data_IF_487405701843
#
_entry.id   IF_487405701843
#
_cell.length_a   1.000
_cell.length_b   1.000
_cell.length_c   1.000
_cell.angle_alpha   90.00
_cell.angle_beta   90.00
_cell.angle_gamma   90.00
#
_symmetry.space_group_name_H-M   'P 1'
#
loop_
_entity.id
_entity.type
_entity.pdbx_description
1 polymer ?
#
# COMPACT_ATOMS: atom_id res chain seq x y z
N UNK A 1 -2.58 2.62 -5.44
CA UNK A 1 -1.73 1.80 -4.18
C UNK A 1 -1.37 0.94 -4.94
N UNK A 2 -0.04 0.29 -4.36
CA UNK A 2 0.34 -1.38 -4.78
C UNK A 2 0.61 -1.82 -3.66
N UNK A 3 0.41 -3.39 -4.08
CA UNK A 3 0.87 -4.43 -2.59
C UNK A 3 1.71 -5.48 -3.38
N UNK A 4 2.70 -5.44 -2.93
CA UNK A 4 3.27 -7.11 -2.36
C UNK A 4 2.76 -7.90 -1.67
N UNK A 5 2.30 -9.18 -2.03
CA UNK A 5 2.14 -10.24 -1.18
C UNK A 5 3.34 -11.67 -0.97
N UNK A 6 2.96 -11.80 0.12
CA UNK A 6 3.89 -13.45 0.40
C UNK A 6 2.94 -14.39 1.21
N UNK A 7 2.82 -15.26 0.80
CA UNK A 7 2.16 -16.32 1.52
C UNK A 7 3.24 -17.26 1.86
N UNK A 8 3.29 -17.75 3.67
CA UNK A 8 3.85 -18.57 4.35
C UNK A 8 5.48 -18.31 3.75
N UNK A 9 5.87 -17.04 3.62
CA UNK A 9 7.40 -16.25 3.11
C UNK A 9 7.58 -16.23 1.94
N UNK A 10 6.73 -17.71 0.94
CA UNK A 10 6.77 -17.11 -0.67
C UNK A 10 6.12 -15.97 -1.07
N UNK A 11 6.99 -15.76 -2.00
CA UNK A 11 6.88 -14.19 -2.72
C UNK A 11 5.20 -14.39 -3.93
N UNK A 12 4.22 -14.34 -3.91
CA UNK A 12 2.93 -14.04 -4.54
C UNK A 12 2.83 -13.20 -5.71
N UNK A 13 3.57 -12.15 -5.56
CA UNK A 13 4.10 -11.06 -6.49
C UNK A 13 3.64 -9.70 -6.13
N UNK A 14 3.54 -8.77 -7.24
CA UNK A 14 2.90 -7.66 -6.77
C UNK A 14 1.18 -7.14 -7.78
N UNK A 15 0.56 -6.52 -6.71
CA UNK A 15 -0.51 -6.12 -7.51
C UNK A 15 -0.82 -4.53 -7.35
N UNK A 16 -0.58 -4.58 -9.13
CA UNK A 16 -0.31 -2.56 -9.15
C UNK A 16 -1.09 -1.82 -10.14
N UNK A 17 -2.01 -3.38 -10.88
CA UNK A 17 -2.90 -2.44 -11.92
C UNK A 17 -4.15 -3.34 -11.41
N UNK A 18 -5.22 -2.93 -12.22
CA UNK A 18 -6.40 -3.95 -12.62
C UNK A 18 -6.34 -5.49 -13.27
N UNK A 19 -7.18 -6.77 -12.77
CA UNK A 19 -7.37 -6.43 -11.48
C UNK A 19 -6.74 -6.63 -10.44
N UNK A 20 -6.85 -6.32 -9.20
CA UNK A 20 -5.81 -6.20 -7.87
C UNK A 20 -5.61 -7.50 -7.38
N UNK A 21 -5.03 -8.76 -7.88
CA UNK A 21 -4.99 -9.81 -7.24
C UNK A 21 -3.58 -10.38 -7.66
N UNK A 22 -3.25 -11.49 -7.14
CA UNK A 22 -2.08 -12.07 -7.28
C UNK A 22 -2.55 -13.77 -7.20
N UNK A 23 -1.98 -14.97 -7.80
CA UNK A 23 -1.88 -16.17 -7.36
C UNK A 23 -1.10 -16.53 -6.33
N UNK A 24 -1.77 -17.15 -5.30
CA UNK A 24 -1.30 -17.83 -4.58
C UNK A 24 -0.89 -19.20 -4.44
N UNK A 25 -1.83 -20.02 -5.13
CA UNK A 25 -2.00 -21.50 -5.29
C UNK A 25 -0.60 -22.33 -4.71
N UNK A 26 0.71 -21.76 -5.29
CA UNK A 26 1.91 -22.37 -5.55
C UNK A 26 2.10 -22.31 -3.69
N UNK A 27 1.75 -21.40 -3.09
CA UNK A 27 2.22 -21.15 -1.82
C UNK A 27 1.40 -21.82 -0.45
N UNK A 28 -0.23 -22.12 -0.98
CA UNK A 28 -1.15 -22.31 -0.03
C UNK A 28 -1.00 -23.88 0.57
N UNK A 29 -1.28 -23.68 1.65
CA UNK A 29 -1.31 -25.11 2.31
C UNK A 29 -2.24 -25.11 3.22
N UNK A 30 -2.59 -26.66 3.56
CA UNK A 30 -4.14 -26.90 4.14
C UNK A 30 -4.03 -26.59 5.91
N UNK A 31 -5.06 -26.06 5.96
CA UNK A 31 -5.03 -25.34 8.09
C UNK A 31 -4.40 -23.81 8.04
N UNK A 32 -3.73 -23.30 9.03
CA UNK A 32 -3.70 -22.04 9.27
C UNK A 32 -2.27 -21.67 7.68
N UNK A 33 -2.23 -20.31 7.18
CA UNK A 33 -1.32 -19.80 6.50
C UNK A 33 -1.31 -18.69 6.80
N UNK A 34 0.21 -18.00 6.75
CA UNK A 34 0.47 -16.44 7.16
C UNK A 34 0.95 -16.23 5.96
N UNK A 35 -0.33 -14.79 6.10
CA UNK A 35 0.01 -13.64 4.74
C UNK A 35 0.48 -12.66 5.50
N UNK A 36 1.40 -11.90 4.53
CA UNK A 36 2.25 -10.66 4.67
C UNK A 36 1.64 -9.80 3.44
N UNK A 37 1.40 -8.56 3.68
CA UNK A 37 1.12 -7.85 2.04
C UNK A 37 1.83 -6.58 3.03
N UNK A 38 2.38 -5.84 1.90
CA UNK A 38 3.76 -4.56 2.15
C UNK A 38 3.23 -3.76 1.25
N UNK A 39 2.00 -2.35 1.29
CA UNK A 39 1.59 -1.64 0.75
C UNK A 39 2.20 -0.49 0.47
N UNK A 40 2.35 0.22 -0.74
CA UNK A 40 2.74 1.55 -0.29
C UNK A 40 1.61 2.31 -1.59
N UNK A 41 1.66 3.53 -0.34
CA UNK A 41 0.88 4.63 -1.06
C UNK A 41 1.57 6.11 -1.48
N UNK A 42 0.95 7.18 -2.20
CA UNK A 42 1.68 8.05 -2.56
C UNK A 42 2.17 8.91 -1.29
N UNK A 43 3.41 10.20 -1.90
CA UNK A 43 3.67 10.83 -0.94
C UNK A 43 2.89 12.32 -0.84
N UNK A 44 1.54 12.22 -1.30
CA UNK A 44 0.40 13.29 -1.13
C UNK A 44 0.30 13.77 0.24
N UNK A 45 -0.27 12.75 1.14
CA UNK A 45 -0.36 12.50 2.65
C UNK A 45 0.66 12.91 3.49
N UNK A 46 2.03 12.82 3.35
CA UNK A 46 3.25 12.88 3.85
C UNK A 46 3.76 14.15 4.01
N UNK A 47 3.52 15.24 2.73
CA UNK A 47 4.23 16.34 1.78
C UNK A 47 3.07 17.33 2.62
N UNK A 48 1.65 16.57 2.59
CA UNK A 48 0.69 17.49 2.77
C UNK A 48 0.91 17.96 4.60
N UNK A 49 1.13 16.40 5.03
CA UNK A 49 1.62 16.70 6.95
C UNK A 49 2.49 17.69 7.35
N UNK A 50 3.46 17.43 6.42
CA UNK A 50 4.76 18.50 6.51
C UNK A 50 4.48 19.62 6.67
N UNK A 51 3.29 20.70 6.02
CA UNK A 51 3.51 21.46 5.87
C UNK A 51 2.53 22.15 7.14
N UNK A 52 1.96 21.57 8.12
CA UNK A 52 2.02 21.77 9.20
C UNK A 52 3.22 21.96 10.67
N UNK A 53 4.15 21.95 9.67
CA UNK A 53 5.35 21.56 10.69
C UNK A 53 5.77 22.69 10.15
N UNK A 54 6.87 23.34 11.07
CA UNK A 54 8.28 23.84 11.52
C UNK A 54 9.43 23.14 10.49
N UNK A 55 9.78 24.40 9.78
CA UNK A 55 11.04 23.33 8.57
C UNK A 55 11.81 21.96 9.08
N UNK A 56 12.25 22.89 10.32
CA UNK A 56 13.20 21.83 11.24
C UNK A 56 12.66 20.05 11.57
N UNK A 57 11.05 20.07 11.75
CA UNK A 57 10.53 19.41 11.97
C UNK A 57 9.94 18.24 10.76
N UNK A 58 10.18 18.80 9.67
CA UNK A 58 9.35 18.31 8.61
C UNK A 58 10.40 16.77 8.03
N UNK A 59 9.73 16.15 7.82
CA UNK A 59 10.04 14.63 6.95
C UNK A 59 10.91 14.81 5.65
N UNK A 60 10.14 15.50 5.00
CA UNK A 60 10.41 15.80 3.49
C UNK A 60 10.96 17.51 2.98
N UNK A 61 11.66 17.24 2.05
CA UNK A 61 12.78 18.00 1.30
C UNK A 61 12.12 18.30 -0.23
N UNK A 62 11.37 19.33 -0.96
CA UNK A 62 11.22 18.84 -2.37
C UNK A 62 11.13 20.57 -2.79
N UNK A 63 11.41 21.01 -3.75
CA UNK A 63 10.93 22.00 -4.72
C UNK A 63 9.44 21.92 -5.16
N UNK A 64 8.85 20.84 -5.11
CA UNK A 64 7.04 20.79 -5.13
C UNK A 64 6.39 21.68 -4.06
N UNK A 65 5.64 22.57 -4.56
CA UNK A 65 4.61 24.02 -3.69
C UNK A 65 3.23 23.22 -4.01
N UNK A 66 2.64 22.09 -4.96
CA UNK A 66 1.21 22.05 -4.94
C UNK A 66 0.44 21.52 -3.62
N UNK A 67 1.18 20.86 -2.53
CA UNK A 67 0.03 20.20 -1.31
C UNK A 67 0.35 21.40 -0.34
N UNK A 68 -1.03 21.61 0.13
CA UNK A 68 -0.93 22.69 1.14
C UNK A 68 -1.92 22.49 2.14
N UNK A 69 -1.96 23.08 3.24
CA UNK A 69 -2.47 22.88 4.65
C UNK A 69 -3.95 21.97 4.54
N UNK A 70 -4.50 23.02 3.23
CA UNK A 70 -6.25 22.87 2.65
C UNK A 70 -6.35 21.59 1.78
N UNK A 71 -4.68 20.83 1.77
CA UNK A 71 -5.05 19.55 0.26
C UNK A 71 -5.60 18.19 1.27
N UNK A 72 -6.87 18.05 0.44
CA UNK A 72 -7.51 16.84 1.14
C UNK A 72 -6.52 15.48 0.88
N UNK A 73 -6.20 14.85 1.82
CA UNK A 73 -5.61 13.36 2.44
C UNK A 73 -6.74 12.67 1.09
N UNK A 74 -5.60 11.51 0.43
CA UNK A 74 -5.84 10.36 -0.26
C UNK A 74 -5.77 9.55 0.60
N UNK A 75 -6.61 8.07 -0.27
CA UNK A 75 -6.91 7.18 0.10
C UNK A 75 -5.74 6.06 0.42
N UNK A 76 -5.72 5.26 1.75
CA UNK A 76 -3.89 4.79 1.58
C UNK A 76 -4.68 3.94 2.76
N UNK A 77 -3.49 2.66 2.14
CA UNK A 77 -3.25 1.61 3.06
C UNK A 77 -4.29 0.46 1.92
N UNK A 78 -4.23 -1.10 2.87
CA UNK A 78 -5.02 -2.27 2.68
C UNK A 78 -6.79 -1.79 2.80
N UNK A 79 -7.57 -1.11 1.50
CA UNK A 79 -8.51 -0.58 1.97
C UNK A 79 -9.84 -1.93 2.07
N UNK A 80 -9.57 -3.12 1.07
CA UNK A 80 -10.54 -4.34 1.16
C UNK A 80 -11.61 -3.64 0.62
N UNK A 81 -12.38 -5.01 0.91
CA UNK A 81 -12.43 -6.21 1.33
C UNK A 81 -11.47 -6.92 0.79
N UNK A 82 -10.48 -8.04 1.43
CA UNK A 82 -9.80 -8.64 1.23
C UNK A 82 -10.15 -10.14 1.07
N UNK A 83 -10.50 -10.89 -0.16
CA UNK A 83 -10.85 -11.99 -0.30
C UNK A 83 -9.95 -13.05 -1.06
N UNK A 84 -10.24 -14.43 -0.65
CA UNK A 84 -9.95 -15.13 -1.83
C UNK A 84 -10.56 -15.85 -2.21
N UNK A 85 -10.28 -16.17 -3.62
CA UNK A 85 -10.90 -16.59 -5.10
C UNK A 85 -10.73 -17.84 -5.46
N UNK A 86 -11.58 -18.78 -5.34
CA UNK A 86 -10.90 -19.71 -6.38
C UNK A 86 -11.66 -19.37 -8.04
N UNK A 87 -10.12 -19.73 -9.30
CA UNK A 87 -10.61 -19.99 -10.54
C UNK A 87 -10.96 -20.76 -11.29
N UNK A 88 -12.74 -21.06 -11.89
CA UNK A 88 -12.87 -21.47 -12.81
C UNK A 88 -11.71 -22.36 -13.66
#
# INVERSE_FOLDING_TARGET
>A
MIARVRLNGMDCGVAWTRPYRVDVTKALKVGANQLEVEVANLWPNRLTGDTFLPREQRRTKTNMTKYTQSSQLLPSGLLGPVCVMEEE
#
